data_IF_066008034313
#
_entry.id   IF_066008034313
#
_cell.length_a   1.000
_cell.length_b   1.000
_cell.length_c   1.000
_cell.angle_alpha   90.00
_cell.angle_beta   90.00
_cell.angle_gamma   90.00
#
_symmetry.space_group_name_H-M   'P 1'
#
loop_
_entity.id
_entity.type
_entity.pdbx_description
1 polymer ?
#
# COMPACT_ATOMS: atom_id res chain seq x y z
N UNK A 1 -19.79 -10.51 -14.45
CA UNK A 1 -20.64 -10.01 -13.60
C UNK A 1 -20.95 -8.91 -12.98
N UNK A 2 -22.26 -8.38 -12.25
CA UNK A 2 -22.20 -6.98 -12.56
C UNK A 2 -22.61 -7.00 -11.11
N UNK A 3 -21.75 -5.79 -10.08
CA UNK A 3 -22.12 -5.95 -8.48
C UNK A 3 -22.65 -4.47 -8.24
N UNK A 4 -24.03 -4.29 -7.92
CA UNK A 4 -24.56 -2.78 -7.68
C UNK A 4 -24.45 -2.77 -6.38
N UNK A 5 -23.93 -1.99 -5.36
CA UNK A 5 -23.37 -1.27 -4.15
C UNK A 5 -24.70 -0.55 -3.82
N UNK A 6 -25.62 -0.95 -2.84
CA UNK A 6 -26.16 0.10 -2.16
C UNK A 6 -26.02 0.59 -0.85
N UNK A 7 -25.64 2.37 -0.91
CA UNK A 7 -24.60 2.90 0.09
C UNK A 7 -26.20 3.76 0.96
N UNK A 8 -26.33 3.37 2.33
CA UNK A 8 -26.77 4.53 2.92
C UNK A 8 -27.39 3.83 3.88
N UNK A 9 -28.78 3.90 4.90
CA UNK A 9 -28.92 3.51 5.89
C UNK A 9 -30.09 2.48 4.92
N UNK A 10 -29.26 1.45 4.73
CA UNK A 10 -29.49 0.07 4.34
C UNK A 10 -30.54 -0.95 5.49
N UNK A 11 -31.05 -0.57 6.65
CA UNK A 11 -31.60 -1.34 7.42
C UNK A 11 -33.29 -0.75 7.14
N UNK A 12 -33.63 0.29 6.04
CA UNK A 12 -35.07 0.56 5.11
C UNK A 12 -34.99 -0.10 4.55
N UNK A 13 -33.92 -0.91 3.72
CA UNK A 13 -34.22 -1.64 2.43
C UNK A 13 -34.36 -3.07 2.31
N UNK A 14 -36.09 -3.15 2.13
CA UNK A 14 -36.54 -4.72 2.01
C UNK A 14 -35.24 -5.61 1.24
N UNK A 15 -34.43 -6.53 1.08
CA UNK A 15 -33.69 -6.80 0.39
C UNK A 15 -34.58 -8.07 -0.77
N UNK A 16 -35.79 -8.51 -0.04
CA UNK A 16 -36.54 -9.34 -1.04
C UNK A 16 -37.21 -8.83 -2.12
N UNK A 17 -37.36 -7.08 -1.98
CA UNK A 17 -37.85 -6.78 -3.58
C UNK A 17 -37.08 -7.13 -3.93
N UNK A 18 -35.28 -6.99 -4.22
CA UNK A 18 -34.62 -7.48 -5.05
C UNK A 18 -34.31 -9.12 -5.69
N UNK A 19 -34.68 -9.60 -4.37
CA UNK A 19 -34.55 -10.97 -4.89
C UNK A 19 -35.58 -11.73 -5.58
N UNK A 20 -36.94 -11.05 -6.01
CA UNK A 20 -38.02 -11.16 -7.17
C UNK A 20 -37.53 -11.37 -8.08
N UNK A 21 -36.77 -9.95 -8.60
CA UNK A 21 -35.94 -9.96 -10.18
C UNK A 21 -34.89 -10.73 -9.84
N UNK A 22 -35.66 -11.46 -11.67
CA UNK A 22 -34.62 -12.89 -12.09
C UNK A 22 -33.43 -12.43 -12.88
N UNK A 23 -32.62 -10.82 -12.45
CA UNK A 23 -31.58 -10.60 -13.27
C UNK A 23 -30.95 -10.72 -11.66
N UNK A 24 -31.20 -10.36 -10.63
CA UNK A 24 -30.60 -10.88 -8.92
C UNK A 24 -30.28 -12.19 -9.33
N UNK A 25 -28.79 -12.43 -8.73
CA UNK A 25 -28.62 -13.79 -8.50
C UNK A 25 -28.61 -13.83 -7.24
N UNK A 26 -27.91 -12.90 -6.25
CA UNK A 26 -27.72 -12.58 -5.15
C UNK A 26 -27.86 -11.51 -3.97
N UNK A 27 -28.53 -10.75 -3.07
CA UNK A 27 -28.33 -10.21 -2.32
C UNK A 27 -27.46 -10.51 -1.11
N UNK A 28 -26.47 -9.40 -0.82
CA UNK A 28 -25.94 -9.43 0.53
C UNK A 28 -25.79 -8.16 1.28
N UNK A 29 -26.40 -8.35 2.69
CA UNK A 29 -25.56 -7.40 3.44
C UNK A 29 -24.03 -7.74 4.37
N UNK A 30 -23.42 -6.34 3.36
CA UNK A 30 -21.92 -6.02 4.03
C UNK A 30 -22.13 -5.69 5.18
N UNK A 31 -21.55 -5.99 6.37
CA UNK A 31 -21.88 -4.79 7.59
C UNK A 31 -20.15 -4.49 7.65
N UNK A 32 -18.93 -4.59 7.06
CA UNK A 32 -17.74 -4.85 7.41
C UNK A 32 -17.68 -3.51 6.83
N UNK A 33 -16.31 -2.30 8.14
CA UNK A 33 -16.66 -1.01 7.43
C UNK A 33 -15.63 -0.92 6.05
N UNK A 34 -14.60 -1.85 5.01
CA UNK A 34 -14.06 -1.70 4.70
C UNK A 34 -14.51 -2.39 2.91
N UNK A 35 -15.72 -2.13 3.30
CA UNK A 35 -17.04 -2.62 1.82
C UNK A 35 -16.15 -2.53 0.36
N UNK A 36 -15.46 -1.81 -0.07
CA UNK A 36 -15.22 -1.30 -1.51
C UNK A 36 -13.72 -2.34 -1.50
N UNK A 37 -12.74 -2.67 -0.44
CA UNK A 37 -12.00 -3.78 -0.27
C UNK A 37 -12.44 -5.10 -0.11
N UNK A 38 -13.54 -5.32 0.35
CA UNK A 38 -14.22 -6.69 0.18
C UNK A 38 -14.16 -7.46 -0.68
N UNK A 39 -13.95 -9.02 -0.67
CA UNK A 39 -13.69 -10.16 -2.10
C UNK A 39 -15.90 -10.14 -2.47
N UNK A 40 -16.06 -9.75 -1.55
CA UNK A 40 -17.66 -9.34 -1.91
C UNK A 40 -18.31 -8.89 -3.03
N UNK A 41 -17.41 -7.69 -2.52
CA UNK A 41 -17.56 -6.35 -4.23
C UNK A 41 -15.96 -6.71 -4.93
N UNK A 42 -14.82 -7.01 -4.86
CA UNK A 42 -13.97 -7.39 -5.67
C UNK A 42 -13.71 -9.00 -5.73
N UNK A 43 -14.02 -9.77 -6.22
CA UNK A 43 -13.78 -11.15 -6.21
C UNK A 43 -12.44 -11.54 -6.65
N UNK A 44 -11.96 -10.39 -7.51
CA UNK A 44 -10.97 -10.90 -8.62
C UNK A 44 -9.34 -10.33 -7.07
N UNK A 45 -8.07 -11.18 -7.40
CA UNK A 45 -7.21 -10.40 -7.38
C UNK A 45 -6.69 -9.58 -7.87
N UNK A 46 -6.22 -8.28 -7.03
CA UNK A 46 -5.79 -6.95 -7.12
C UNK A 46 -4.22 -7.39 -7.44
N UNK A 47 -4.07 -6.94 -9.02
CA UNK A 47 -2.25 -6.99 -9.02
C UNK A 47 -1.59 -5.43 -9.24
N UNK A 48 -1.35 -5.07 -8.84
CA UNK A 48 -0.09 -3.91 -8.93
C UNK A 48 0.99 -3.68 -8.82
N UNK A 49 0.92 -2.77 -10.19
CA UNK A 49 2.65 -2.94 -11.20
C UNK A 49 3.33 -1.97 -10.50
N UNK A 50 4.36 -2.05 -9.40
CA UNK A 50 5.29 -0.77 -8.97
C UNK A 50 6.90 -1.18 -9.84
N UNK A 51 6.88 0.06 -11.03
CA UNK A 51 7.74 0.32 -11.90
C UNK A 51 8.31 -1.47 -12.34
N UNK A 52 7.49 -2.62 -13.06
CA UNK A 52 7.83 -3.48 -13.26
C UNK A 52 8.15 -5.00 -12.25
N UNK A 53 7.70 -4.33 -11.10
CA UNK A 53 7.46 -5.43 -10.02
C UNK A 53 5.88 -5.95 -10.04
N UNK A 54 5.38 -6.67 -10.24
CA UNK A 54 3.59 -7.31 -9.97
C UNK A 54 3.82 -7.68 -7.88
N UNK A 55 2.80 -6.89 -7.79
CA UNK A 55 2.39 -7.23 -6.05
C UNK A 55 1.05 -7.65 -6.08
N UNK A 56 0.84 -9.06 -5.79
CA UNK A 56 -0.41 -9.43 -5.69
C UNK A 56 -0.60 -10.69 -6.94
N UNK A 57 -2.21 -11.36 -6.65
CA UNK A 57 -2.08 -12.60 -7.16
C UNK A 57 -0.97 -13.83 -6.99
N UNK A 58 -0.70 -14.26 -7.73
CA UNK A 58 0.36 -15.37 -7.89
C UNK A 58 1.39 -14.91 -7.67
N UNK A 59 1.60 -13.89 -8.13
CA UNK A 59 3.40 -12.90 -7.54
C UNK A 59 3.69 -12.58 -6.11
N UNK A 60 4.99 -13.47 -5.86
CA UNK A 60 5.84 -13.02 -4.59
C UNK A 60 6.69 -11.58 -4.89
N UNK A 61 5.80 -10.68 -4.40
CA UNK A 61 6.93 -9.40 -4.28
C UNK A 61 7.60 -9.44 -2.72
N UNK A 62 9.14 -9.60 -2.85
CA UNK A 62 9.82 -9.49 -1.97
C UNK A 62 10.19 -8.26 -1.47
N UNK A 63 9.76 -7.50 -0.15
CA UNK A 63 9.88 -6.41 0.44
C UNK A 63 11.35 -6.10 1.57
N UNK A 64 12.42 -5.79 1.55
CA UNK A 64 13.57 -5.57 2.22
C UNK A 64 13.81 -4.64 2.59
N UNK A 65 14.32 -4.21 3.71
CA UNK A 65 15.10 -2.86 3.93
C UNK A 65 15.14 -2.24 4.97
N UNK A 66 15.95 -1.17 5.55
CA UNK A 66 15.75 -0.82 6.91
C UNK A 66 14.56 -0.19 7.46
N UNK A 67 14.10 -0.71 8.92
CA UNK A 67 13.12 0.13 9.60
C UNK A 67 12.96 1.37 9.29
N UNK A 68 13.91 2.24 9.31
CA UNK A 68 15.00 3.56 9.71
C UNK A 68 15.61 4.07 8.52
N UNK A 69 15.12 4.85 7.55
CA UNK A 69 16.41 5.67 7.28
C UNK A 69 17.17 6.89 8.06
N UNK A 70 18.20 6.34 8.14
CA UNK A 70 19.14 7.40 9.04
C UNK A 70 20.74 8.02 8.35
N UNK A 71 21.35 7.17 7.10
CA UNK A 71 22.05 7.68 6.00
C UNK A 71 22.00 7.31 4.50
N UNK A 72 22.49 7.99 3.95
CA UNK A 72 22.97 7.19 3.00
C UNK A 72 23.46 6.04 2.96
N UNK A 73 24.78 6.21 3.30
CA UNK A 73 25.84 4.48 3.23
C UNK A 73 24.98 3.40 3.91
N UNK A 74 23.86 3.58 5.21
CA UNK A 74 23.20 2.76 5.65
C UNK A 74 22.42 2.18 4.88
N UNK A 75 21.56 2.87 4.09
CA UNK A 75 19.92 2.51 3.14
C UNK A 75 21.04 1.62 1.50
N UNK A 76 22.31 2.32 1.07
CA UNK A 76 22.73 1.68 0.52
C UNK A 76 23.37 0.35 0.48
N UNK A 77 24.04 0.21 1.70
CA UNK A 77 24.71 -0.93 1.78
C UNK A 77 23.54 -2.27 2.23
N UNK A 78 22.36 -1.93 2.79
CA UNK A 78 20.87 -2.58 2.93
C UNK A 78 20.54 -2.98 1.74
N UNK A 79 20.37 -2.23 0.90
CA UNK A 79 19.75 -1.94 -0.79
C UNK A 79 20.68 -3.16 -1.52
N UNK A 80 21.45 -2.70 -1.49
CA UNK A 80 22.31 -3.55 -2.41
C UNK A 80 22.53 -5.29 -1.88
N UNK A 81 22.42 -5.38 0.00
CA UNK A 81 22.41 -6.63 0.41
C UNK A 81 21.03 -7.10 -0.17
N UNK A 82 20.19 -6.64 0.34
CA UNK A 82 18.65 -6.91 -0.21
C UNK A 82 18.62 -7.52 -1.38
N UNK A 83 19.09 -6.55 -2.73
CA UNK A 83 18.96 -6.81 -3.67
C UNK A 83 19.57 -8.45 -4.31
N UNK A 84 20.82 -8.40 -3.55
CA UNK A 84 21.84 -9.57 -3.85
C UNK A 84 20.81 -10.99 -2.96
N UNK A 85 20.28 -10.84 -2.20
CA UNK A 85 19.59 -11.54 -1.72
C UNK A 85 17.94 -12.03 -2.24
N UNK A 86 18.10 -11.19 -3.43
CA UNK A 86 17.04 -11.41 -4.08
C UNK A 86 15.13 -10.40 -3.75
N UNK A 87 15.61 -9.41 -2.97
CA UNK A 87 14.50 -8.35 -3.01
C UNK A 87 14.29 -7.57 -4.31
N UNK A 88 12.74 -7.66 -4.75
CA UNK A 88 12.53 -7.30 -5.74
C UNK A 88 12.20 -5.15 -5.27
N UNK A 89 12.03 -5.03 -4.07
CA UNK A 89 11.33 -3.71 -3.35
C UNK A 89 12.08 -3.44 -2.61
N UNK A 90 12.71 -2.27 -2.43
CA UNK A 90 13.66 -1.67 -1.04
C UNK A 90 12.76 -0.65 -0.11
N UNK A 91 12.33 -1.13 1.17
CA UNK A 91 11.45 -0.55 2.25
C UNK A 91 12.58 0.57 2.77
N UNK A 92 11.94 1.38 3.25
CA UNK A 92 12.61 2.34 4.02
C UNK A 92 11.38 3.61 4.66
N UNK A 93 11.88 3.60 6.14
CA UNK A 93 10.57 4.47 6.17
C UNK A 93 11.46 6.11 6.79
N UNK A 94 10.94 6.96 6.03
CA UNK A 94 11.56 8.14 6.51
C UNK A 94 11.14 9.35 7.78
N UNK A 95 9.96 8.76 7.98
CA UNK A 95 8.95 9.70 9.26
C UNK A 95 8.70 8.52 10.12
N UNK A 96 9.31 9.06 11.15
CA UNK A 96 8.90 7.77 12.34
C UNK A 96 7.85 8.54 13.30
N UNK A 97 6.87 8.21 13.65
CA UNK A 97 5.93 8.20 14.53
C UNK A 97 6.10 8.22 15.87
N UNK A 98 6.86 8.86 16.64
CA UNK A 98 6.84 8.59 17.67
C UNK A 98 6.18 10.11 18.94
N UNK A 99 5.95 9.19 20.25
CA UNK A 99 5.26 9.40 21.23
C UNK A 99 6.10 10.74 22.39
N UNK A 100 7.07 10.22 22.05
CA UNK A 100 8.21 11.42 22.70
C UNK A 100 8.74 12.24 21.95
N UNK A 101 8.63 13.07 22.30
CA UNK A 101 9.47 14.66 21.35
C UNK A 101 11.11 14.35 21.15
N UNK A 102 11.63 13.86 22.02
CA UNK A 102 13.09 13.68 22.42
C UNK A 102 13.44 11.69 21.48
N UNK A 103 12.70 11.36 20.64
CA UNK A 103 12.95 10.49 19.74
C UNK A 103 12.98 10.72 18.68
N UNK A 104 13.75 9.87 17.68
CA UNK A 104 14.40 10.00 16.84
C UNK A 104 13.11 10.77 15.51
N UNK A 105 12.88 11.62 15.22
CA UNK A 105 11.42 11.29 14.03
C UNK A 105 11.59 10.67 12.50
N UNK A 106 12.64 10.45 12.47
CA UNK A 106 12.88 10.28 11.08
C UNK A 106 14.01 11.52 10.59
N UNK A 107 14.10 11.36 9.04
CA UNK A 107 15.20 12.19 8.59
C UNK A 107 13.86 12.89 7.34
N UNK A 108 12.79 12.57 7.85
CA UNK A 108 11.75 13.49 6.71
C UNK A 108 12.13 13.08 5.25
N UNK A 109 11.93 14.52 4.73
CA UNK A 109 12.13 14.81 3.15
C UNK A 109 13.84 14.34 2.87
N UNK A 110 14.34 14.56 3.60
CA UNK A 110 16.13 14.14 3.37
C UNK A 110 16.26 12.94 3.72
N UNK A 111 15.34 12.15 4.50
CA UNK A 111 15.44 10.59 4.14
C UNK A 111 14.54 9.89 2.70
N UNK A 112 13.46 10.51 2.26
CA UNK A 112 13.25 10.91 0.80
C UNK A 112 13.74 10.50 0.04
N UNK A 113 14.97 11.60 0.22
CA UNK A 113 15.88 11.96 -1.03
C UNK A 113 16.72 10.94 -1.17
N UNK A 114 17.34 10.52 0.01
CA UNK A 114 18.05 9.62 0.13
C UNK A 114 17.67 7.54 -0.54
N UNK A 115 16.40 8.00 -0.25
CA UNK A 115 15.63 6.74 -0.87
C UNK A 115 15.67 6.55 -2.07
N UNK A 116 15.43 7.99 -2.95
CA UNK A 116 15.40 8.27 -4.20
C UNK A 116 16.46 8.31 -4.80
N UNK A 117 17.63 8.86 -4.19
CA UNK A 117 19.28 8.56 -4.93
C UNK A 117 19.59 6.82 -4.69
N UNK A 118 18.88 5.83 -3.77
CA UNK A 118 19.91 4.97 -3.60
C UNK A 118 18.57 3.89 -5.00
N UNK A 119 17.49 4.40 -4.94
CA UNK A 119 16.50 3.55 -5.82
C UNK A 119 17.28 3.86 -7.31
N UNK A 120 17.63 4.54 -7.65
CA UNK A 120 18.49 4.99 -8.89
C UNK A 120 19.74 4.26 -8.61
N UNK A 121 20.50 3.67 -8.00
CA UNK A 121 21.70 3.76 -7.89
C UNK A 121 21.60 1.87 -7.78
N UNK A 122 20.67 1.39 -7.20
CA UNK A 122 20.39 -0.04 -7.02
C UNK A 122 19.42 -0.92 -8.13
N UNK A 123 18.54 0.10 -8.19
CA UNK A 123 17.20 -0.27 -9.47
C UNK A 123 16.21 -1.14 -8.65
N UNK A 124 15.92 -0.56 -7.21
CA UNK A 124 14.95 -1.27 -6.19
C UNK A 124 13.73 -0.43 -6.21
N UNK A 125 12.54 -0.60 -6.82
CA UNK A 125 11.26 0.60 -6.65
C UNK A 125 11.23 0.34 -4.95
N UNK A 126 10.87 1.47 -4.41
CA UNK A 126 10.84 2.06 -3.01
C UNK A 126 9.15 1.53 -2.28
N UNK A 127 9.44 1.10 -1.06
CA UNK A 127 8.36 0.80 -0.29
C UNK A 127 8.10 2.21 0.89
N UNK A 128 7.47 3.32 0.76
CA UNK A 128 7.58 3.76 2.10
C UNK A 128 6.56 4.31 3.20
N UNK A 129 6.44 4.98 3.84
CA UNK A 129 4.64 4.97 4.90
C UNK A 129 4.66 6.32 4.59
N UNK A 130 3.25 6.42 4.42
CA UNK A 130 2.31 7.62 4.08
C UNK A 130 1.70 7.88 5.71
N UNK A 131 2.48 8.38 6.40
CA UNK A 131 1.48 8.90 7.86
C UNK A 131 0.00 9.91 7.58
N UNK A 132 0.33 10.81 6.60
CA UNK A 132 -1.09 11.43 6.65
C UNK A 132 -1.14 11.74 5.17
N UNK A 133 -2.36 12.18 4.66
CA UNK A 133 -2.15 12.73 3.01
C UNK A 133 -2.08 14.21 2.88
N UNK A 134 -1.72 14.59 3.91
CA UNK A 134 -1.27 15.79 3.49
C UNK A 134 0.55 16.02 3.26
N UNK A 135 1.31 14.84 3.24
CA UNK A 135 2.42 13.91 3.09
C UNK A 135 2.56 13.28 1.44
N UNK A 136 1.32 13.14 0.65
CA UNK A 136 0.21 12.56 -0.01
C UNK A 136 1.41 13.11 -1.22
N UNK A 137 1.74 14.56 -2.04
CA UNK A 137 1.99 15.14 -2.62
C UNK A 137 3.76 15.07 -2.74
N UNK A 138 4.12 15.13 -1.68
CA UNK A 138 5.59 15.22 -1.44
C UNK A 138 5.90 13.17 -1.96
N UNK A 139 5.62 12.66 -1.25
CA UNK A 139 5.56 10.97 -1.55
C UNK A 139 5.53 10.76 -3.05
N UNK A 140 4.58 11.11 -3.80
CA UNK A 140 4.10 11.12 -4.96
C UNK A 140 5.55 12.14 -6.34
N UNK A 141 6.11 12.76 -5.39
CA UNK A 141 7.04 13.85 -6.39
C UNK A 141 8.14 12.67 -5.92
N UNK A 142 8.34 12.26 -4.79
CA UNK A 142 9.58 11.57 -4.29
C UNK A 142 10.17 9.59 -5.35
N UNK A 143 8.94 9.19 -4.82
CA UNK A 143 8.63 8.08 -5.32
C UNK A 143 7.62 7.58 -6.89
#
# INVERSE_FOLDING_TARGET
MTIIGCIGDTAKVDSKLFEIDSAVDKVMHVQEPYKLANRAFHPEDSIIDVSGVKVGGDNLAMIAGPCSVESYEQVLEIAQAAKASGANLLRGGAFKPRTSPYAFQGLGLEGLDILCAVREEVGLPIVTELMSSKYLDLSLIHI
#
